data_IF_673988875288
#
_entry.id   IF_673988875288
#
_cell.length_a   1.000
_cell.length_b   1.000
_cell.length_c   1.000
_cell.angle_alpha   90.00
_cell.angle_beta   90.00
_cell.angle_gamma   90.00
#
_symmetry.space_group_name_H-M   'P 1'
#
loop_
_entity.id
_entity.type
_entity.pdbx_description
1 polymer ?
#
# COMPACT_ATOMS: atom_id res chain seq x y z
N UNK A 1 -0.46 78.00 43.78
CA UNK A 1 -1.69 77.94 42.38
C UNK A 1 -1.25 76.48 42.26
N UNK A 2 -2.12 75.61 42.07
CA UNK A 2 -2.13 74.10 41.86
C UNK A 2 -3.07 73.80 40.00
N UNK A 3 -2.01 73.95 39.18
CA UNK A 3 -2.49 73.59 37.94
C UNK A 3 -3.09 72.53 37.76
N UNK A 4 -4.27 72.38 38.06
CA UNK A 4 -5.17 70.64 38.14
C UNK A 4 -5.53 70.73 36.83
N UNK A 5 -4.97 71.24 35.65
CA UNK A 5 -5.23 70.36 34.38
C UNK A 5 -3.44 69.40 33.60
N UNK A 6 -2.39 69.55 34.65
CA UNK A 6 -1.84 68.32 34.37
C UNK A 6 -1.95 67.11 34.39
N UNK A 7 -2.97 66.76 35.24
CA UNK A 7 -3.04 65.42 35.96
C UNK A 7 -4.20 64.59 34.92
N UNK A 8 -4.87 64.91 34.13
CA UNK A 8 -5.83 64.55 33.43
C UNK A 8 -5.31 63.79 32.13
N UNK A 9 -3.99 64.49 31.18
CA UNK A 9 -2.99 64.72 30.52
C UNK A 9 -2.15 63.62 30.70
N UNK A 10 -1.55 63.41 31.63
CA UNK A 10 -0.53 62.79 32.48
C UNK A 10 -1.30 61.14 32.63
N UNK A 11 -2.12 60.94 33.01
CA UNK A 11 -3.20 59.71 32.61
C UNK A 11 -3.37 59.18 31.40
N UNK A 12 -4.17 60.10 30.33
CA UNK A 12 -4.20 60.01 29.15
C UNK A 12 -2.25 59.40 28.79
N UNK A 13 -1.67 60.54 28.56
CA UNK A 13 -0.53 59.49 27.90
C UNK A 13 -0.45 58.38 28.50
N UNK A 14 -0.13 58.28 30.05
CA UNK A 14 0.17 56.72 30.65
C UNK A 14 -0.99 55.62 29.86
N UNK A 15 -1.70 56.14 29.80
CA UNK A 15 -2.61 55.01 29.01
C UNK A 15 -2.50 54.53 27.59
N UNK A 16 -2.56 55.56 26.96
CA UNK A 16 -1.67 55.53 25.46
C UNK A 16 -0.34 54.88 25.56
N UNK A 17 0.62 54.57 25.88
CA UNK A 17 1.84 53.82 26.16
C UNK A 17 1.75 52.70 26.68
N UNK A 18 0.61 52.43 27.92
CA UNK A 18 0.02 51.11 28.12
C UNK A 18 0.06 50.10 27.00
N UNK A 19 -1.39 51.20 25.97
CA UNK A 19 -1.43 50.16 24.89
C UNK A 19 -0.95 50.00 24.05
N UNK A 20 0.05 50.84 23.56
CA UNK A 20 1.10 50.81 22.61
C UNK A 20 1.68 49.58 22.94
N UNK A 21 2.14 49.75 24.63
CA UNK A 21 3.18 48.53 25.07
C UNK A 21 2.99 46.78 24.46
N UNK A 22 1.49 47.18 25.12
CA UNK A 22 0.40 45.74 24.91
C UNK A 22 0.52 45.53 23.47
N UNK A 23 -0.06 46.83 23.02
CA UNK A 23 0.19 46.14 21.20
C UNK A 23 1.12 45.75 20.69
N UNK A 24 2.48 46.50 21.02
CA UNK A 24 3.61 46.00 20.94
C UNK A 24 4.09 44.50 21.50
N UNK A 25 3.49 44.42 22.07
CA UNK A 25 3.57 43.00 23.30
C UNK A 25 2.53 41.75 22.18
N UNK A 26 1.43 42.04 21.91
CA UNK A 26 1.00 41.50 21.10
C UNK A 26 0.54 41.09 19.54
N UNK A 27 1.21 41.93 19.03
CA UNK A 27 2.65 41.61 17.81
C UNK A 27 3.58 41.26 17.65
N UNK A 28 4.31 41.18 18.78
CA UNK A 28 5.77 40.44 18.97
C UNK A 28 5.38 38.82 18.85
N UNK A 29 4.04 38.41 19.96
CA UNK A 29 3.53 37.60 20.30
C UNK A 29 3.39 36.39 18.98
N UNK A 30 2.15 37.25 17.88
CA UNK A 30 1.83 36.76 17.46
C UNK A 30 2.66 36.25 15.81
N UNK A 31 3.56 37.33 15.95
CA UNK A 31 4.84 36.92 14.54
C UNK A 31 5.83 36.08 15.42
N UNK A 32 5.44 35.72 16.53
CA UNK A 32 6.49 34.42 17.34
C UNK A 32 5.52 33.03 17.15
N UNK A 33 4.03 33.11 16.83
CA UNK A 33 3.80 32.04 16.70
C UNK A 33 3.65 31.69 15.21
N UNK A 34 3.15 32.50 14.67
CA UNK A 34 3.49 32.79 12.78
C UNK A 34 4.76 31.86 12.49
N UNK A 35 6.07 32.28 13.19
CA UNK A 35 7.30 31.84 12.81
C UNK A 35 7.35 30.51 13.05
N UNK A 36 6.48 30.45 14.50
CA UNK A 36 6.87 28.51 14.90
C UNK A 36 5.66 27.93 14.18
N UNK A 37 4.58 28.35 13.89
CA UNK A 37 4.08 27.45 12.54
C UNK A 37 4.85 27.51 11.49
N UNK A 38 5.62 28.27 10.63
CA UNK A 38 6.23 28.00 9.61
C UNK A 38 7.53 27.34 9.69
N UNK A 39 8.03 27.08 10.87
CA UNK A 39 9.28 26.00 11.03
C UNK A 39 8.52 24.83 11.23
N UNK A 40 7.48 24.37 12.04
CA UNK A 40 6.45 23.34 12.29
C UNK A 40 6.38 22.61 11.18
N UNK A 41 5.87 23.02 10.24
CA UNK A 41 5.26 22.79 9.01
C UNK A 41 6.35 22.17 8.27
N UNK A 42 7.27 23.35 8.13
CA UNK A 42 8.51 23.08 7.50
C UNK A 42 9.31 21.86 7.68
N UNK A 43 9.40 21.35 8.95
CA UNK A 43 9.88 20.23 10.28
C UNK A 43 8.92 19.15 9.50
N UNK A 44 7.52 18.93 9.49
CA UNK A 44 6.87 18.15 9.20
C UNK A 44 6.95 17.68 8.07
N UNK A 45 7.01 19.12 6.62
CA UNK A 45 7.31 18.24 4.95
C UNK A 45 8.83 17.68 5.17
N UNK A 46 9.87 18.14 5.97
CA UNK A 46 11.30 17.86 5.94
C UNK A 46 11.08 16.21 6.53
N UNK A 47 10.35 16.03 7.27
CA UNK A 47 10.26 14.25 8.17
C UNK A 47 9.65 13.66 6.84
N UNK A 48 7.94 14.15 6.13
CA UNK A 48 7.35 13.30 5.46
C UNK A 48 8.68 13.24 3.73
N UNK A 49 9.09 14.13 3.89
CA UNK A 49 10.14 13.49 2.53
C UNK A 49 11.04 12.52 2.67
N UNK A 50 11.63 13.30 4.10
CA UNK A 50 13.18 12.27 4.12
C UNK A 50 12.19 10.71 4.45
N UNK A 51 11.28 10.09 5.25
CA UNK A 51 10.50 9.21 5.13
C UNK A 51 9.89 8.67 3.74
N UNK A 52 9.63 9.60 2.88
CA UNK A 52 9.49 9.14 1.06
C UNK A 52 10.88 8.98 0.54
N UNK A 53 11.96 9.38 0.79
CA UNK A 53 13.33 9.26 0.25
C UNK A 53 14.01 7.90 1.20
N UNK A 54 13.52 7.35 2.47
CA UNK A 54 14.65 6.95 2.92
C UNK A 54 14.03 5.20 2.36
N UNK A 55 12.21 5.61 2.18
CA UNK A 55 11.21 4.50 1.47
C UNK A 55 11.95 4.09 0.23
N UNK A 56 12.27 5.27 -0.89
CA UNK A 56 12.57 4.57 -2.26
C UNK A 56 14.12 4.33 -2.03
N UNK A 57 14.78 4.85 -1.19
CA UNK A 57 16.21 3.76 -1.10
C UNK A 57 16.31 2.76 -0.47
N UNK A 58 15.29 2.20 0.57
CA UNK A 58 15.15 0.75 0.59
C UNK A 58 14.65 0.11 -0.58
N UNK A 59 13.64 0.67 -1.43
CA UNK A 59 13.36 -0.05 -2.56
C UNK A 59 14.03 -0.02 -3.46
N UNK A 60 14.78 0.77 -3.46
CA UNK A 60 15.86 0.85 -4.75
C UNK A 60 17.32 -0.28 -4.38
N UNK A 61 17.31 -0.37 -2.82
CA UNK A 61 18.21 -1.54 -2.29
C UNK A 61 17.87 -3.10 -2.42
N UNK A 62 16.02 -2.92 -2.15
CA UNK A 62 15.92 -4.24 -2.84
C UNK A 62 15.28 -4.69 -4.53
N UNK A 63 15.76 -3.43 -4.94
CA UNK A 63 15.84 -3.75 -6.53
C UNK A 63 16.80 -4.48 -6.69
N UNK A 64 17.93 -3.79 -6.52
CA UNK A 64 19.38 -3.88 -6.50
C UNK A 64 19.84 -5.39 -6.15
N UNK A 65 19.05 -5.86 -5.25
CA UNK A 65 19.17 -7.22 -4.66
C UNK A 65 18.33 -8.25 -5.00
N UNK A 66 17.18 -7.45 -5.71
CA UNK A 66 15.98 -8.93 -6.82
C UNK A 66 16.66 -8.38 -8.37
N UNK A 67 17.85 -7.70 -8.61
CA UNK A 67 18.32 -7.61 -9.42
C UNK A 67 19.06 -8.47 -10.21
N UNK A 68 18.75 -9.88 -9.94
CA UNK A 68 19.47 -10.97 -10.93
C UNK A 68 18.85 -11.34 -12.26
N UNK A 69 18.10 -10.47 -12.86
CA UNK A 69 17.63 -10.62 -13.85
C UNK A 69 16.35 -10.83 -13.84
N UNK A 70 15.71 -11.48 -12.84
CA UNK A 70 14.57 -12.50 -13.43
C UNK A 70 13.17 -11.61 -12.99
N UNK A 71 12.39 -12.19 -14.10
CA UNK A 71 11.48 -11.68 -14.01
C UNK A 71 10.08 -12.55 -13.91
N UNK A 72 9.35 -12.02 -12.76
CA UNK A 72 7.93 -12.94 -12.44
C UNK A 72 7.04 -12.30 -13.06
N UNK A 73 6.72 -14.21 -13.43
CA UNK A 73 5.17 -14.14 -14.45
C UNK A 73 4.19 -13.90 -13.67
N UNK A 74 3.99 -13.61 -12.39
CA UNK A 74 2.55 -13.46 -11.42
C UNK A 74 3.17 -12.38 -10.73
N UNK A 75 2.39 -11.25 -10.55
CA UNK A 75 2.46 -10.06 -10.05
C UNK A 75 2.80 -10.25 -8.40
N UNK A 76 1.63 -10.92 -8.23
CA UNK A 76 1.08 -12.18 -6.60
C UNK A 76 3.01 -12.21 -5.78
N UNK A 77 3.44 -12.89 -7.03
CA UNK A 77 4.85 -13.67 -6.79
C UNK A 77 5.90 -13.13 -6.26
N UNK A 78 5.90 -11.52 -7.30
CA UNK A 78 6.44 -10.47 -7.43
C UNK A 78 6.68 -9.88 -6.10
N UNK A 79 5.18 -9.36 -5.27
CA UNK A 79 5.01 -8.81 -4.49
C UNK A 79 5.07 -9.99 -3.29
N UNK A 80 5.02 -10.92 -2.83
CA UNK A 80 5.81 -12.40 -2.32
C UNK A 80 6.91 -12.15 -2.02
N UNK A 81 7.60 -11.93 -3.16
CA UNK A 81 9.54 -11.82 -3.11
C UNK A 81 9.69 -10.85 -2.77
N UNK A 82 9.31 -9.60 -2.87
CA UNK A 82 9.83 -8.61 -2.65
C UNK A 82 9.94 -8.39 -0.99
N UNK A 83 8.52 -8.65 -0.26
CA UNK A 83 8.01 -8.83 1.08
C UNK A 83 9.28 -9.82 1.90
N UNK A 84 9.13 -10.56 1.23
CA UNK A 84 10.28 -11.99 1.98
C UNK A 84 11.91 -11.47 2.13
N UNK A 85 12.12 -10.55 1.44
CA UNK A 85 13.24 -9.39 1.27
C UNK A 85 13.76 -9.01 2.24
N UNK A 86 12.52 -8.24 2.46
CA UNK A 86 12.25 -7.10 3.48
C UNK A 86 12.33 -7.89 4.71
N UNK A 87 11.45 -8.77 5.39
CA UNK A 87 11.61 -9.60 6.20
C UNK A 87 12.82 -10.18 6.68
N UNK A 88 13.92 -10.69 5.76
CA UNK A 88 15.22 -10.99 5.79
C UNK A 88 16.64 -10.04 5.90
N UNK A 89 16.00 -8.75 5.53
CA UNK A 89 16.71 -7.96 5.76
C UNK A 89 16.62 -7.45 7.29
N UNK A 90 15.69 -7.30 8.18
CA UNK A 90 15.14 -7.11 9.60
C UNK A 90 15.73 -8.36 10.24
N UNK A 91 15.92 -9.38 9.96
CA UNK A 91 16.39 -10.40 10.46
C UNK A 91 18.04 -10.60 10.74
N UNK A 92 18.50 -10.24 8.91
CA UNK A 92 19.52 -10.19 9.00
C UNK A 92 20.18 -8.60 10.15
N UNK A 93 19.90 -7.88 9.87
CA UNK A 93 19.41 -6.14 11.01
C UNK A 93 19.82 -6.57 12.14
N UNK A 94 18.75 -7.93 12.83
CA UNK A 94 19.07 -8.44 14.29
C UNK A 94 20.43 -8.96 14.11
N UNK A 95 20.44 -10.10 13.26
CA UNK A 95 21.28 -10.61 13.58
C UNK A 95 22.65 -10.35 13.66
N UNK A 96 23.22 -8.84 12.72
CA UNK A 96 24.56 -8.22 12.91
C UNK A 96 24.54 -7.54 13.99
N UNK A 97 23.75 -7.30 14.61
CA UNK A 97 23.91 -6.76 15.95
C UNK A 97 24.26 -7.47 17.24
N UNK A 98 23.95 -9.17 16.71
CA UNK A 98 24.38 -9.71 17.57
C UNK A 98 25.60 -10.96 17.77
N UNK A 99 26.13 -10.62 16.16
CA UNK A 99 27.34 -11.37 16.13
C UNK A 99 28.68 -10.78 16.06
N UNK A 100 28.38 -9.64 17.40
CA UNK A 100 29.59 -9.00 17.78
C UNK A 100 30.62 -9.40 18.56
N UNK A 101 31.69 -9.64 19.41
CA UNK A 101 32.14 -10.13 20.09
C UNK A 101 31.68 -9.01 21.57
N UNK A 102 31.49 -7.80 21.49
CA UNK A 102 31.18 -7.09 22.51
C UNK A 102 29.58 -7.06 22.06
N UNK A 103 28.74 -7.80 22.71
CA UNK A 103 27.17 -7.58 22.96
C UNK A 103 26.84 -6.36 23.51
N UNK A 104 25.98 -5.40 23.88
CA UNK A 104 25.87 -4.52 25.04
C UNK A 104 24.40 -4.74 25.35
N UNK A 105 23.62 -4.59 26.22
CA UNK A 105 22.40 -4.60 26.48
C UNK A 105 21.33 -3.82 25.38
N UNK A 106 22.52 -2.56 24.78
CA UNK A 106 21.86 -2.02 24.15
C UNK A 106 21.44 -2.50 22.72
N UNK A 107 22.50 -3.21 22.03
CA UNK A 107 22.50 -4.12 21.25
C UNK A 107 21.74 -4.98 21.27
N UNK A 108 21.46 -5.77 22.05
CA UNK A 108 20.10 -6.56 22.54
C UNK A 108 18.93 -5.93 22.22
N UNK A 109 18.46 -5.20 22.82
CA UNK A 109 17.37 -4.25 22.44
C UNK A 109 16.79 -3.64 21.07
N UNK A 110 17.96 -3.49 20.79
CA UNK A 110 18.01 -2.70 18.88
C UNK A 110 17.77 -4.22 18.10
N UNK A 111 18.26 -5.00 18.39
CA UNK A 111 18.02 -6.75 18.11
C UNK A 111 16.35 -7.48 18.09
N UNK A 112 16.18 -6.90 19.35
CA UNK A 112 14.93 -7.25 19.65
C UNK A 112 13.46 -6.74 18.82
N UNK A 113 13.86 -5.18 18.76
CA UNK A 113 13.21 -4.56 17.88
C UNK A 113 13.44 -4.84 16.77
N UNK A 114 14.32 -4.99 15.34
CA UNK A 114 14.37 -5.34 14.56
C UNK A 114 13.53 -6.88 14.27
N UNK A 115 13.55 -7.79 14.77
CA UNK A 115 12.59 -8.99 15.06
C UNK A 115 11.54 -8.69 15.28
N UNK A 116 11.01 -8.00 15.80
CA UNK A 116 9.40 -7.17 16.34
C UNK A 116 8.93 -6.70 14.91
N UNK A 117 9.73 -5.58 14.43
CA UNK A 117 9.38 -5.03 13.46
C UNK A 117 9.64 -5.97 11.89
N UNK A 118 10.05 -7.41 11.84
CA UNK A 118 10.00 -8.52 10.82
C UNK A 118 8.84 -9.18 11.53
N UNK A 119 8.41 -9.46 12.84
CA UNK A 119 7.03 -10.18 13.04
C UNK A 119 6.19 -9.54 12.54
N UNK A 120 5.69 -8.06 12.81
CA UNK A 120 4.79 -7.00 12.21
C UNK A 120 4.33 -7.29 10.79
N UNK A 121 5.50 -7.33 10.18
CA UNK A 121 5.90 -7.07 8.62
C UNK A 121 4.65 -8.68 8.32
N UNK A 122 5.39 -9.74 8.91
CA UNK A 122 4.31 -10.94 8.37
C UNK A 122 3.63 -10.60 8.92
N UNK A 123 2.99 -10.63 9.91
CA UNK A 123 1.33 -10.78 10.34
C UNK A 123 0.35 -9.53 9.33
N UNK A 124 1.14 -7.95 8.82
CA UNK A 124 0.46 -7.72 8.13
C UNK A 124 0.43 -8.56 6.58
N UNK A 125 1.41 -9.28 6.15
CA UNK A 125 1.01 -9.86 5.07
C UNK A 125 0.16 -11.12 5.27
N UNK A 126 0.21 -11.64 6.56
CA UNK A 126 -0.78 -12.63 6.64
C UNK A 126 -2.31 -11.95 6.35
N UNK A 127 -2.35 -10.73 7.28
CA UNK A 127 -4.03 -10.39 6.66
C UNK A 127 -4.09 -10.35 5.36
N UNK A 128 -3.20 -9.47 4.37
CA UNK A 128 -3.41 -9.06 3.35
C UNK A 128 -3.68 -10.70 2.40
N UNK A 129 -2.99 -11.56 2.60
CA UNK A 129 -3.33 -12.85 2.38
C UNK A 129 -4.83 -13.69 2.24
N UNK A 130 -4.99 -13.27 3.66
CA UNK A 130 -6.46 -13.83 3.92
C UNK A 130 -7.60 -13.11 3.35
N UNK A 131 -7.23 -11.91 3.00
CA UNK A 131 -7.84 -10.53 2.44
C UNK A 131 -7.94 -10.67 0.67
N UNK A 132 -6.90 -11.65 0.23
CA UNK A 132 -6.90 -11.72 -1.44
C UNK A 132 -7.97 -13.04 -1.25
N UNK A 133 -7.45 -14.17 -0.36
CA UNK A 133 -8.44 -15.65 -0.33
C UNK A 133 -10.07 -15.36 -0.38
N UNK A 134 -10.10 -14.18 0.26
CA UNK A 134 -11.81 -14.25 1.06
C UNK A 134 -12.09 -13.25 -0.58
N UNK A 135 -11.69 -12.68 -1.02
CA UNK A 135 -12.26 -12.20 -2.29
C UNK A 135 -11.91 -12.55 -3.53
N UNK A 136 -12.79 -12.79 -4.88
CA UNK A 136 -12.95 -13.31 -5.54
C UNK A 136 -12.26 -12.45 -7.21
N UNK A 137 -11.67 -11.47 -6.43
CA UNK A 137 -10.73 -10.26 -7.66
C UNK A 137 -9.43 -10.42 -6.79
N UNK A 138 -9.17 -11.33 -5.89
CA UNK A 138 -7.86 -11.55 -5.15
C UNK A 138 -6.83 -10.60 -4.87
N UNK A 139 -6.08 -10.94 -5.37
CA UNK A 139 -4.56 -9.81 -5.00
C UNK A 139 -5.05 -8.68 -5.42
N UNK A 140 -5.90 -7.76 -6.54
CA UNK A 140 -6.24 -6.54 -7.18
C UNK A 140 -7.02 -6.04 -5.87
N UNK A 141 -7.86 -6.76 -5.06
CA UNK A 141 -8.30 -5.89 -3.83
C UNK A 141 -7.34 -5.14 -2.90
N UNK A 142 -6.81 -5.80 -2.72
CA UNK A 142 -5.34 -6.09 -1.65
C UNK A 142 -4.55 -4.90 -2.44
N UNK A 143 -4.73 -4.72 -4.18
CA UNK A 143 -3.65 -3.45 -4.16
C UNK A 143 -4.58 -2.27 -4.08
N UNK A 144 -5.78 -2.09 -4.20
CA UNK A 144 -6.63 -1.36 -3.77
C UNK A 144 -6.53 -0.86 -2.50
N UNK A 145 -6.18 -1.80 -1.80
CA UNK A 145 -6.79 -1.40 -0.07
C UNK A 145 -5.21 -0.50 0.55
N UNK A 146 -4.17 -1.08 -0.24
CA UNK A 146 -2.52 -0.52 0.12
C UNK A 146 -2.51 0.63 -0.44
N UNK A 147 -3.23 1.17 -1.65
CA UNK A 147 -3.45 2.24 -2.02
C UNK A 147 -4.22 3.23 -1.67
N UNK A 148 -5.27 3.75 -1.11
CA UNK A 148 -6.30 4.03 -0.22
C UNK A 148 -6.15 3.71 1.20
N UNK A 149 -5.20 4.08 1.85
CA UNK A 149 -5.41 4.40 3.01
C UNK A 149 -6.85 5.14 3.44
N UNK A 150 -7.79 4.51 3.75
CA UNK A 150 -8.93 4.99 4.16
C UNK A 150 -8.80 5.37 5.56
N UNK A 151 -8.07 6.46 6.22
CA UNK A 151 -8.10 7.29 7.67
C UNK A 151 -9.14 8.09 7.57
N UNK A 152 -10.52 6.70 8.52
CA UNK A 152 -11.46 7.44 9.40
C UNK A 152 -12.30 6.24 9.74
N UNK A 153 -12.50 6.13 11.05
CA UNK A 153 -13.59 4.92 11.90
C UNK A 153 -14.80 4.57 10.84
N UNK A 154 -15.10 3.40 11.46
CA UNK A 154 -16.33 2.64 10.94
C UNK A 154 -16.50 1.19 9.90
N UNK A 155 -16.22 0.46 10.18
CA UNK A 155 -16.28 -0.97 10.35
C UNK A 155 -16.08 -1.62 8.50
N UNK A 156 -15.08 -2.58 9.04
CA UNK A 156 -14.15 -3.13 8.05
C UNK A 156 -14.84 -3.69 6.93
N UNK A 157 -16.16 -4.35 7.18
CA UNK A 157 -17.34 -4.94 6.31
C UNK A 157 -17.33 -3.75 5.12
N UNK A 158 -17.35 -2.47 5.05
CA UNK A 158 -17.80 -1.64 4.71
C UNK A 158 -16.61 -1.08 3.79
N UNK A 159 -15.74 -1.45 3.82
CA UNK A 159 -14.16 -1.35 3.54
C UNK A 159 -13.81 -2.81 2.86
N UNK A 160 -14.32 -3.80 3.13
CA UNK A 160 -13.89 -4.88 1.97
C UNK A 160 -15.10 -4.87 0.74
N UNK A 161 -16.33 -4.47 1.21
CA UNK A 161 -17.93 -4.09 -0.09
C UNK A 161 -17.60 -3.57 -1.23
N UNK A 162 -16.64 -2.06 -0.31
CA UNK A 162 -16.10 -0.88 -1.43
C UNK A 162 -15.13 -1.37 -2.42
N UNK A 163 -14.03 -1.76 -1.79
CA UNK A 163 -12.92 -2.45 -2.34
C UNK A 163 -13.16 -3.58 -3.28
N UNK A 164 -13.88 -4.41 -3.02
CA UNK A 164 -14.58 -5.25 -3.86
C UNK A 164 -15.49 -4.69 -5.17
N UNK A 165 -16.25 -3.69 -5.04
CA UNK A 165 -17.13 -2.61 -5.65
C UNK A 165 -16.17 -2.52 -6.84
N UNK A 166 -15.22 -1.72 -6.25
CA UNK A 166 -14.14 -0.48 -7.08
C UNK A 166 -12.96 -1.66 -8.13
N UNK A 167 -12.44 -2.80 -7.42
CA UNK A 167 -11.82 -3.63 -8.63
C UNK A 167 -12.95 -4.36 -9.47
N UNK A 168 -14.74 -4.40 -9.14
CA UNK A 168 -15.25 -5.05 -9.80
C UNK A 168 -15.37 -4.18 -11.38
N UNK A 169 -16.00 -2.67 -10.81
CA UNK A 169 -15.45 -1.61 -12.01
C UNK A 169 -14.78 -2.13 -12.96
N UNK A 170 -13.31 -1.64 -12.31
CA UNK A 170 -12.14 -1.42 -12.98
C UNK A 170 -11.75 -3.03 -13.67
N UNK A 171 -12.55 -4.11 -13.39
CA UNK A 171 -12.29 -5.05 -14.24
C UNK A 171 -13.72 -5.03 -15.55
N UNK A 172 -14.76 -4.88 -14.85
CA UNK A 172 -16.09 -4.62 -16.15
C UNK A 172 -15.13 -3.46 -17.40
N UNK A 173 -14.70 -2.56 -16.47
CA UNK A 173 -14.34 -1.48 -17.61
C UNK A 173 -13.39 -1.95 -18.86
N UNK A 174 -12.06 -2.86 -18.31
CA UNK A 174 -10.94 -3.44 -18.99
C UNK A 174 -11.96 -4.49 -20.16
N UNK A 175 -12.63 -5.34 -19.53
CA UNK A 175 -12.74 -6.09 -20.33
C UNK A 175 -14.30 -5.18 -21.34
N UNK A 176 -14.25 -4.13 -21.11
CA UNK A 176 -15.18 -3.42 -22.18
C UNK A 176 -14.21 -2.86 -23.05
N UNK A 177 -13.35 -2.39 -22.51
CA UNK A 177 -12.13 -1.71 -23.52
C UNK A 177 -11.70 -2.90 -24.70
N UNK A 178 -11.64 -3.99 -24.46
CA UNK A 178 -11.17 -5.49 -24.81
C UNK A 178 -12.28 -6.12 -25.86
N UNK A 179 -13.16 -5.33 -26.10
CA UNK A 179 -14.57 -5.97 -26.83
C UNK A 179 -14.43 -5.00 -28.36
N UNK A 180 -14.32 -5.63 -29.47
CA UNK A 180 -14.11 -5.05 -30.48
C UNK A 180 -15.85 -4.39 -30.97
N UNK A 181 -15.65 -3.45 -31.15
CA UNK A 181 -16.90 -2.04 -31.30
C UNK A 181 -17.70 -2.65 -32.20
N UNK A 182 -19.40 -2.95 -32.31
CA UNK A 182 -19.96 -3.78 -33.43
C UNK A 182 -19.82 -3.09 -34.00
N UNK A 183 -19.47 -3.43 -35.46
CA UNK A 183 -19.61 -2.45 -36.49
C UNK A 183 -21.05 -1.81 -37.21
N UNK A 184 -21.55 -1.21 -37.24
CA UNK A 184 -22.93 -0.67 -37.85
C UNK A 184 -23.39 -1.49 -39.02
N UNK A 185 -24.22 -2.05 -38.98
CA UNK A 185 -24.50 -2.74 -40.10
C UNK A 185 -25.31 -1.88 -41.12
N UNK A 186 -24.80 -1.10 -42.31
CA UNK A 186 -24.81 -0.39 -43.10
C UNK A 186 -25.77 -0.93 -44.52
N UNK A 187 -27.37 -0.88 -44.22
CA UNK A 187 -28.12 -1.28 -45.12
C UNK A 187 -28.54 -0.42 -46.36
N UNK A 188 -27.37 -0.21 -46.81
CA UNK A 188 -27.53 -0.18 -48.15
C UNK A 188 -28.02 -1.17 -49.30
N UNK A 189 -29.44 -1.22 -49.89
CA UNK A 189 -30.00 -1.85 -51.02
C UNK A 189 -29.92 -0.61 -52.51
N UNK A 190 -29.30 -1.42 -53.13
CA UNK A 190 -29.17 -1.38 -54.45
C UNK A 190 -29.04 -2.20 -55.10
N UNK A 191 -29.51 -3.54 -55.95
CA UNK A 191 -29.44 -4.14 -57.49
C UNK A 191 -28.66 -4.80 -57.60
N UNK A 192 -29.07 -6.26 -57.84
CA UNK A 192 -28.40 -7.08 -59.09
C UNK A 192 -27.38 -7.26 -59.17
N UNK A 193 -26.84 -8.81 -58.88
CA UNK A 193 -26.05 -9.29 -59.29
C UNK A 193 -26.45 -11.21 -59.07
N UNK A 194 -26.64 -11.79 -60.05
CA UNK A 194 -26.86 -13.49 -60.22
C UNK A 194 -25.70 -13.68 -60.01
N UNK A 195 -25.92 -15.27 -59.27
CA UNK A 195 -24.69 -16.35 -59.34
C UNK A 195 -23.50 -16.29 -58.05
N UNK A 196 -23.76 -16.84 -57.32
CA UNK A 196 -22.72 -17.48 -56.04
C UNK A 196 -23.39 -18.79 -55.25
N UNK A 197 -23.15 -20.13 -55.52
CA UNK A 197 -23.33 -20.89 -54.59
C UNK A 197 -23.22 -20.95 -53.22
N UNK A 198 -23.91 -20.65 -52.18
CA UNK A 198 -24.07 -21.00 -50.74
C UNK A 198 -25.00 -21.57 -50.37
N UNK A 199 -24.75 -22.89 -49.71
CA UNK A 199 -25.91 -23.55 -49.04
C UNK A 199 -25.28 -23.40 -47.60
N UNK A 200 -26.70 -22.94 -47.12
CA UNK A 200 -26.72 -23.02 -45.49
C UNK A 200 -26.19 -24.18 -44.69
N UNK A 201 -25.07 -23.75 -43.81
CA UNK A 201 -24.71 -24.92 -42.46
C UNK A 201 -25.56 -25.23 -41.79
N UNK A 202 -26.21 -26.68 -41.77
CA UNK A 202 -27.19 -26.76 -40.80
C UNK A 202 -26.60 -26.44 -39.65
N UNK A 203 -27.36 -26.59 -38.36
CA UNK A 203 -26.59 -26.16 -37.05
C UNK A 203 -26.93 -27.35 -36.69
N UNK A 204 -25.94 -28.14 -36.24
CA UNK A 204 -25.96 -29.34 -35.50
C UNK A 204 -26.19 -28.77 -33.85
N UNK A 205 -27.18 -29.14 -33.58
CA UNK A 205 -27.76 -29.09 -32.07
C UNK A 205 -26.83 -30.40 -31.75
N UNK A 206 -25.63 -30.10 -31.01
CA UNK A 206 -24.85 -30.43 -29.91
C UNK A 206 -25.55 -31.27 -28.71
N UNK A 207 -25.69 -32.33 -28.16
CA UNK A 207 -26.13 -32.93 -27.59
C UNK A 207 -24.82 -33.17 -26.31
N UNK A 208 -25.95 -32.47 -25.01
CA UNK A 208 -24.81 -32.67 -24.14
C UNK A 208 -24.24 -33.73 -23.42
N UNK A 209 -23.18 -34.27 -23.86
CA UNK A 209 -22.44 -34.68 -22.89
C UNK A 209 -22.02 -34.79 -21.62
N UNK A 210 -22.62 -35.24 -20.26
CA UNK A 210 -21.81 -34.93 -19.01
C UNK A 210 -21.30 -35.70 -19.28
N UNK A 211 -19.59 -35.31 -18.89
CA UNK A 211 -18.57 -35.34 -18.00
C UNK A 211 -18.89 -35.50 -16.86
N UNK A 212 -19.12 -37.07 -16.13
CA UNK A 212 -19.12 -37.26 -14.58
C UNK A 212 -17.51 -37.69 -14.02
N UNK A 213 -17.24 -36.20 -13.63
CA UNK A 213 -15.51 -36.30 -13.12
C UNK A 213 -15.27 -37.87 -11.80
N UNK A 214 -14.60 -38.56 -12.37
CA UNK A 214 -14.65 -39.95 -11.47
C UNK A 214 -13.65 -39.14 -10.13
N UNK A 215 -14.32 -39.47 -8.66
CA UNK A 215 -13.67 -38.38 -7.42
C UNK A 215 -12.59 -39.25 -6.94
N UNK A 216 -12.19 -40.68 -7.37
CA UNK A 216 -11.22 -41.85 -6.66
C UNK A 216 -10.02 -41.45 -6.81
N UNK A 217 -9.51 -40.19 -7.95
CA UNK A 217 -8.09 -40.49 -8.15
C UNK A 217 -7.11 -38.99 -7.37
N UNK A 218 -7.63 -38.10 -5.92
CA UNK A 218 -7.13 -37.43 -5.28
C UNK A 218 -6.35 -38.18 -3.89
N UNK A 219 -5.91 -39.55 -3.43
CA UNK A 219 -5.46 -39.76 -2.48
C UNK A 219 -4.21 -41.17 -3.16
N UNK A 220 -3.12 -40.07 -3.62
CA UNK A 220 -1.63 -40.53 -3.62
C UNK A 220 -0.57 -39.04 -4.13
N UNK A 221 -0.60 -38.72 -2.42
CA UNK A 221 0.63 -38.18 -2.38
C UNK A 221 0.98 -37.77 -0.37
N UNK A 222 0.74 -38.57 -0.15
CA UNK A 222 0.83 -38.73 1.46
C UNK A 222 1.82 -39.55 1.54
N UNK A 223 3.14 -39.60 2.55
CA UNK A 223 4.01 -40.17 2.72
C UNK A 223 5.81 -39.82 1.87
N UNK A 224 6.21 -38.93 2.38
CA UNK A 224 7.82 -39.29 3.18
C UNK A 224 7.81 -37.61 3.84
N UNK A 225 7.89 -37.93 5.30
CA UNK A 225 8.75 -37.28 6.41
C UNK A 225 9.94 -37.60 6.75
N UNK A 226 10.92 -37.73 6.09
CA UNK A 226 12.17 -38.22 6.36
C UNK A 226 12.64 -37.30 7.70
N UNK A 227 12.35 -37.51 9.05
CA UNK A 227 13.66 -36.95 10.23
C UNK A 227 14.84 -37.17 9.98
N UNK A 228 15.26 -36.24 9.96
CA UNK A 228 17.37 -36.23 10.36
C UNK A 228 17.13 -35.70 11.04
N UNK A 229 17.42 -36.56 12.14
CA UNK A 229 18.00 -35.54 13.42
C UNK A 229 19.21 -36.75 13.86
N UNK A 230 20.03 -36.03 14.71
CA UNK A 230 21.06 -36.21 14.93
C UNK A 230 22.70 -36.43 13.90
N UNK A 231 24.02 -35.82 14.06
CA UNK A 231 25.20 -36.44 13.49
C UNK A 231 26.19 -35.71 13.76
N UNK A 232 26.36 -34.91 14.41
CA UNK A 232 28.11 -34.86 14.21
C UNK A 232 28.82 -34.17 12.92
N UNK A 233 29.54 -33.05 12.85
CA UNK A 233 30.73 -32.26 12.02
C UNK A 233 31.58 -32.20 12.88
N UNK A 234 32.57 -33.15 12.07
CA UNK A 234 34.02 -33.32 13.02
C UNK A 234 35.24 -32.79 11.56
N UNK A 235 35.43 -31.60 12.16
CA UNK A 235 36.84 -30.86 11.49
C UNK A 235 36.88 -30.32 10.05
#
# INVERSE_FOLDING_TARGET
MDTGLDSPIREAIANEVKSVIASSQQDMLNNMSAMMDSRLNRLQSNIQQSQFDISNAQINKIEESVSDNYKFQRKGNENQFRHSVKVISKLTEARSLLDTPDVSLSKVAAAKDKISEGIDLVQERQKLIKLADSSELGWRVVQEYITNPIADDSEDEKRMNRAQSRAERKSKAEKAKKRPRPVPYNKDRSSEDKNSNYKPAYVFKGEKVKAELDSSKLNELDTTVEVIVDGSIHI
#
